data_IF_465172243741
#
_entry.id   IF_465172243741
#
_cell.length_a   1.000
_cell.length_b   1.000
_cell.length_c   1.000
_cell.angle_alpha   90.00
_cell.angle_beta   90.00
_cell.angle_gamma   90.00
#
_symmetry.space_group_name_H-M   'P 1'
#
loop_
_entity.id
_entity.type
_entity.pdbx_description
1 polymer ?
#
# COMPACT_ATOMS: atom_id res chain seq x y z
N UNK A 1 5.30 -13.12 2.26
CA UNK A 1 4.88 -11.65 2.16
C UNK A 1 5.45 -11.26 1.46
N UNK A 2 5.09 -10.99 0.17
CA UNK A 2 6.35 -10.02 -0.92
C UNK A 2 5.96 -8.58 -0.88
N UNK A 3 6.79 -8.02 -1.45
CA UNK A 3 6.96 -6.72 -1.19
C UNK A 3 6.88 -6.07 -2.89
N UNK A 4 6.17 -5.57 -3.34
CA UNK A 4 6.21 -4.98 -4.56
C UNK A 4 6.15 -3.32 -4.74
N UNK A 5 7.41 -2.88 -5.07
CA UNK A 5 7.71 -1.19 -5.17
C UNK A 5 7.46 -0.97 -6.69
N UNK A 6 6.33 -0.13 -7.40
CA UNK A 6 6.00 0.62 -8.12
C UNK A 6 6.30 1.86 -8.49
N UNK A 7 6.87 2.79 -9.38
CA UNK A 7 6.65 3.91 -9.66
C UNK A 7 5.56 4.53 -10.44
N UNK A 8 4.74 5.07 -10.10
CA UNK A 8 3.30 5.54 -9.82
C UNK A 8 3.53 6.08 -11.43
N UNK A 9 4.92 6.99 -11.39
CA UNK A 9 4.99 7.94 -12.74
C UNK A 9 5.39 7.31 -13.97
N UNK A 10 5.74 5.99 -13.85
CA UNK A 10 6.24 5.13 -15.21
C UNK A 10 4.57 4.52 -15.39
N UNK A 11 3.65 4.37 -14.44
CA UNK A 11 2.76 2.95 -14.71
C UNK A 11 1.45 3.53 -14.56
N UNK A 12 0.80 4.79 -15.19
CA UNK A 12 -0.30 5.75 -14.69
C UNK A 12 -1.39 4.32 -15.00
N UNK A 13 -1.88 3.75 -15.81
CA UNK A 13 -2.64 3.08 -16.26
C UNK A 13 -2.94 1.75 -15.48
N UNK A 14 -1.97 1.60 -14.76
CA UNK A 14 -2.02 0.63 -13.43
C UNK A 14 -2.09 0.85 -12.21
N UNK A 15 -1.94 2.58 -12.29
CA UNK A 15 -2.53 3.28 -10.95
C UNK A 15 -4.05 3.83 -11.01
N UNK A 16 -4.37 4.16 -12.03
CA UNK A 16 -5.91 4.32 -12.18
C UNK A 16 -6.40 3.28 -11.78
N UNK A 17 -5.87 1.78 -13.02
CA UNK A 17 -6.68 0.69 -12.47
C UNK A 17 -6.71 0.21 -10.71
N UNK A 18 -5.87 0.43 -10.34
CA UNK A 18 -5.96 0.67 -8.26
C UNK A 18 -6.24 1.36 -8.25
N UNK A 19 -6.76 2.17 -8.27
CA UNK A 19 -7.58 3.48 -7.72
C UNK A 19 -6.49 4.27 -7.37
N UNK A 20 -5.37 4.47 -7.23
CA UNK A 20 -4.27 5.45 -6.73
C UNK A 20 -4.25 6.58 -7.58
N UNK A 21 -4.45 7.82 -7.08
CA UNK A 21 -4.53 8.65 -7.54
C UNK A 21 -3.45 9.91 -6.91
N UNK A 22 -3.59 9.21 -5.48
CA UNK A 22 -2.48 9.97 -4.61
C UNK A 22 -0.81 9.14 -4.22
N UNK A 23 0.10 9.93 -4.36
CA UNK A 23 1.73 9.55 -3.98
C UNK A 23 2.14 10.16 -2.81
N UNK A 24 2.32 9.19 -2.28
CA UNK A 24 2.84 7.58 -2.26
C UNK A 24 1.48 7.39 -1.37
N UNK A 25 1.12 5.87 -1.94
CA UNK A 25 -0.19 5.08 -1.85
C UNK A 25 0.58 3.57 -1.38
N UNK A 26 -0.03 2.98 0.08
CA UNK A 26 0.29 1.68 -0.13
C UNK A 26 -0.78 0.69 0.17
N UNK A 27 -0.75 -0.30 -0.69
CA UNK A 27 -1.74 -0.88 -0.74
C UNK A 27 -0.94 -2.51 -0.25
N UNK A 28 -2.33 -3.40 0.84
CA UNK A 28 -2.06 -4.56 1.42
C UNK A 28 -2.89 -5.54 1.12
N UNK A 29 -2.01 -6.72 0.45
CA UNK A 29 -3.42 -7.82 -0.32
C UNK A 29 -3.26 -8.61 0.98
N UNK A 30 -4.17 -9.44 1.07
CA UNK A 30 -4.43 -10.97 1.68
C UNK A 30 -5.48 -11.84 0.95
N UNK A 31 -5.14 -12.85 0.67
CA UNK A 31 -6.19 -13.92 -0.10
C UNK A 31 -6.67 -13.16 -1.32
N UNK A 32 -5.68 -12.42 -2.09
CA UNK A 32 -6.24 -11.81 -3.23
C UNK A 32 -7.46 -10.08 -3.15
N UNK A 33 -7.32 -10.02 -1.62
CA UNK A 33 -8.44 -8.95 -1.78
C UNK A 33 -7.11 -7.81 -1.04
N UNK A 34 -7.83 -6.40 -1.40
CA UNK A 34 -7.48 -5.29 -0.69
C UNK A 34 -7.84 -5.61 0.30
N UNK A 35 -6.40 -5.16 1.65
CA UNK A 35 -7.24 -5.30 3.06
C UNK A 35 -6.80 -3.72 3.83
N UNK A 36 -5.90 -3.06 3.30
CA UNK A 36 -5.19 -2.03 3.80
C UNK A 36 -4.94 -1.09 2.37
N UNK A 37 -5.50 0.05 2.36
CA UNK A 37 -4.74 1.30 1.61
C UNK A 37 -4.66 2.59 2.56
N UNK A 38 -3.57 2.89 2.49
CA UNK A 38 -2.85 3.77 3.29
C UNK A 38 -2.09 5.08 2.09
N UNK A 39 -2.83 6.41 2.28
CA UNK A 39 -1.90 7.36 1.07
C UNK A 39 -1.61 8.79 1.58
N UNK A 40 -0.87 8.94 1.48
CA UNK A 40 0.15 10.80 2.02
C UNK A 40 0.30 10.40 3.46
N UNK A 41 0.88 10.82 4.12
CA UNK A 41 1.69 10.91 5.46
C UNK A 41 1.43 9.47 6.77
N UNK A 42 2.21 8.06 6.34
CA UNK A 42 2.59 7.30 6.79
C UNK A 42 4.03 7.40 7.47
N UNK A 43 3.88 8.01 8.46
CA UNK A 43 4.88 7.51 9.85
C UNK A 43 5.65 5.92 9.62
N UNK A 44 6.46 5.77 9.01
CA UNK A 44 6.95 4.57 9.10
C UNK A 44 7.31 3.65 10.20
N UNK A 45 7.21 4.39 11.04
CA UNK A 45 6.85 4.15 12.60
C UNK A 45 5.61 3.62 13.05
N UNK A 46 4.50 5.03 12.03
CA UNK A 46 3.08 4.09 12.31
C UNK A 46 3.10 2.60 11.89
N UNK A 47 3.47 2.30 10.34
CA UNK A 47 3.65 1.19 9.65
C UNK A 47 3.94 0.25 10.13
N UNK A 48 4.80 0.01 10.95
CA UNK A 48 5.30 -1.04 11.55
C UNK A 48 4.63 -1.03 12.96
N UNK A 49 4.15 -0.21 13.65
CA UNK A 49 3.07 -0.75 15.03
C UNK A 49 1.90 -1.16 14.58
N UNK A 50 1.30 -0.98 13.40
CA UNK A 50 0.19 -1.73 12.81
C UNK A 50 0.92 -3.17 12.41
N UNK A 51 1.37 -3.18 11.65
CA UNK A 51 1.92 -5.00 11.51
C UNK A 51 2.42 -5.74 12.29
N UNK A 52 2.56 -5.33 13.56
CA UNK A 52 2.84 -6.05 14.68
C UNK A 52 1.13 -6.68 15.60
N UNK A 53 0.49 -5.39 15.22
CA UNK A 53 -0.82 -5.97 16.09
C UNK A 53 -1.56 -6.98 15.21
N UNK A 54 -1.62 -7.14 14.17
CA UNK A 54 -1.97 -7.73 13.42
C UNK A 54 -1.29 -9.50 13.51
N UNK A 55 -0.63 -9.86 14.06
CA UNK A 55 -0.26 -10.77 14.23
C UNK A 55 -0.41 -11.71 15.78
N UNK A 56 -1.38 -11.51 16.16
CA UNK A 56 -1.63 -11.92 17.63
C UNK A 56 -3.16 -12.26 17.60
#
# INVERSE_FOLDING_TARGET
MEFLSIDASINPSLTSEAGVYSVPTILVFFEGREYIRESKYISVSQLAKRYRSTMI
#
